data_IF_877089641527
#
_entry.id   IF_877089641527
#
_cell.length_a   1.000
_cell.length_b   1.000
_cell.length_c   1.000
_cell.angle_alpha   90.00
_cell.angle_beta   90.00
_cell.angle_gamma   90.00
#
_symmetry.space_group_name_H-M   'P 1'
#
loop_
_entity.id
_entity.type
_entity.pdbx_description
1 polymer ?
#
# COMPACT_ATOMS: atom_id res chain seq x y z
N UNK A 1 -17.29 -20.67 -12.70
CA UNK A 1 -16.45 -20.05 -13.47
C UNK A 1 -15.52 -19.08 -12.72
N UNK A 2 -14.27 -18.80 -12.95
CA UNK A 2 -13.37 -17.86 -12.54
C UNK A 2 -13.70 -16.59 -12.58
N UNK A 3 -13.43 -16.06 -10.99
CA UNK A 3 -13.84 -14.20 -11.68
C UNK A 3 -12.95 -13.50 -12.39
N UNK A 4 -13.12 -12.38 -12.55
CA UNK A 4 -12.74 -11.83 -13.28
C UNK A 4 -12.42 -10.77 -12.80
N UNK A 5 -10.86 -10.19 -12.17
CA UNK A 5 -10.95 -9.41 -11.18
C UNK A 5 -9.53 -7.91 -11.76
N UNK A 6 -10.25 -6.73 -11.56
CA UNK A 6 -9.44 -5.88 -11.92
C UNK A 6 -8.68 -5.02 -10.56
N UNK A 7 -7.15 -5.37 -10.68
CA UNK A 7 -6.49 -4.29 -9.86
C UNK A 7 -5.88 -3.55 -10.20
N UNK A 8 -5.93 -2.24 -9.88
CA UNK A 8 -5.50 -0.98 -10.23
C UNK A 8 -4.16 -0.07 -9.78
N UNK A 9 -3.13 0.25 -10.35
CA UNK A 9 -2.20 -0.06 -9.50
C UNK A 9 -1.27 -1.03 -9.29
N UNK A 10 -1.58 -2.04 -10.49
CA UNK A 10 -0.61 -3.19 -10.38
C UNK A 10 0.48 -3.20 -10.50
N UNK A 11 1.09 -2.30 -11.10
CA UNK A 11 2.59 -2.05 -11.52
C UNK A 11 3.43 -1.66 -10.04
N UNK A 12 2.51 -0.79 -9.03
CA UNK A 12 3.25 -1.22 -8.11
C UNK A 12 3.63 -1.91 -6.86
N UNK A 13 4.16 -1.63 -5.50
CA UNK A 13 4.74 -2.38 -5.01
C UNK A 13 3.41 -3.77 -4.32
N UNK A 14 2.17 -3.05 -3.65
CA UNK A 14 1.67 -3.94 -3.27
C UNK A 14 0.66 -4.98 -4.37
N UNK A 15 0.90 -3.65 -5.33
CA UNK A 15 -0.33 -4.36 -6.77
C UNK A 15 -0.01 -5.25 -7.24
N UNK A 16 1.43 -5.03 -7.52
CA UNK A 16 2.00 -6.70 -7.92
C UNK A 16 2.06 -7.76 -7.51
N UNK A 17 2.20 -7.71 -6.34
CA UNK A 17 2.06 -9.00 -4.48
C UNK A 17 1.16 -9.37 -4.78
N UNK A 18 -0.35 -8.44 -4.87
CA UNK A 18 -1.69 -8.79 -5.03
C UNK A 18 -1.76 -9.26 -6.68
N UNK A 19 -1.22 -8.85 -7.32
CA UNK A 19 -1.70 -9.73 -9.17
C UNK A 19 -0.86 -11.19 -8.50
N UNK A 20 -0.02 -11.37 -8.24
CA UNK A 20 0.67 -12.88 -8.22
C UNK A 20 -0.01 -13.56 -7.05
N UNK A 21 -0.65 -12.79 -5.85
CA UNK A 21 -1.04 -14.15 -5.13
C UNK A 21 -2.91 -14.29 -5.73
N UNK A 22 -3.50 -13.44 -6.37
CA UNK A 22 -4.97 -13.15 -7.18
C UNK A 22 -4.86 -14.75 -8.38
N UNK A 23 -3.24 -14.51 -9.16
CA UNK A 23 -3.19 -15.55 -9.95
C UNK A 23 -3.15 -17.07 -9.49
N UNK A 24 -2.26 -16.74 -8.11
CA UNK A 24 -2.05 -18.20 -7.38
C UNK A 24 -3.50 -18.56 -7.08
N UNK A 25 -4.32 -17.98 -6.31
CA UNK A 25 -5.62 -18.07 -6.28
C UNK A 25 -6.97 -18.73 -7.17
N UNK A 26 -6.35 -18.56 -8.45
CA UNK A 26 -7.47 -18.86 -9.75
C UNK A 26 -8.09 -17.98 -10.17
N UNK A 27 -8.07 -16.39 -9.70
CA UNK A 27 -8.61 -15.39 -10.76
C UNK A 27 -8.09 -15.12 -11.97
N UNK A 28 -8.89 -14.71 -12.75
CA UNK A 28 -8.56 -13.75 -13.83
C UNK A 28 -8.14 -12.65 -14.02
N UNK A 29 -6.79 -12.42 -13.79
CA UNK A 29 -6.71 -10.66 -13.38
C UNK A 29 -6.04 -9.70 -14.61
N UNK A 30 -6.87 -9.15 -14.90
CA UNK A 30 -6.23 -8.03 -15.52
C UNK A 30 -6.06 -6.90 -14.93
N UNK A 31 -4.97 -6.23 -14.69
CA UNK A 31 -3.82 -5.11 -14.30
C UNK A 31 -3.83 -4.07 -14.73
N UNK A 32 -4.68 -2.93 -14.26
CA UNK A 32 -4.77 -1.73 -14.40
C UNK A 32 -3.38 -0.82 -14.48
N UNK A 33 -2.67 -1.02 -14.91
CA UNK A 33 -0.98 -0.06 -15.23
C UNK A 33 -1.12 1.47 -15.24
N UNK A 34 -0.30 2.09 -14.63
CA UNK A 34 -0.30 3.37 -15.16
C UNK A 34 0.66 3.71 -16.57
N UNK A 35 -0.15 4.22 -17.71
CA UNK A 35 0.90 4.55 -19.20
C UNK A 35 1.99 5.76 -19.12
N UNK A 36 3.31 4.83 -19.28
CA UNK A 36 4.19 5.73 -19.18
C UNK A 36 5.01 4.93 -21.11
N UNK A 37 6.02 6.44 -20.96
CA UNK A 37 6.57 5.87 -22.45
C UNK A 37 7.72 5.26 -22.91
N UNK A 38 8.12 4.32 -21.39
CA UNK A 38 8.97 3.71 -21.11
C UNK A 38 8.69 1.95 -21.24
N UNK A 39 7.85 1.89 -21.66
CA UNK A 39 6.65 0.79 -22.18
C UNK A 39 6.90 -0.42 -21.30
N UNK A 40 7.13 0.23 -19.86
CA UNK A 40 7.20 -0.81 -18.77
C UNK A 40 6.15 -1.00 -17.67
N UNK A 41 5.52 -2.19 -17.46
CA UNK A 41 4.61 -2.56 -16.40
C UNK A 41 4.90 -2.43 -15.36
N UNK A 42 5.89 -2.05 -14.44
CA UNK A 42 6.87 -1.60 -13.45
C UNK A 42 6.95 -3.35 -12.66
N UNK A 43 6.35 -3.62 -11.42
CA UNK A 43 7.25 -4.76 -10.70
C UNK A 43 6.59 -5.79 -11.81
N UNK A 44 5.51 -5.97 -12.34
CA UNK A 44 4.98 -6.85 -13.35
C UNK A 44 6.40 -7.49 -14.50
N UNK A 45 7.20 -6.75 -14.79
CA UNK A 45 7.85 -7.07 -16.06
C UNK A 45 9.00 -7.74 -15.00
N UNK A 46 9.00 -8.06 -14.10
CA UNK A 46 9.76 -9.01 -12.93
C UNK A 46 9.03 -10.16 -12.84
N UNK A 47 7.87 -10.54 -12.93
CA UNK A 47 7.33 -11.86 -12.92
C UNK A 47 8.03 -12.91 -13.60
N UNK A 48 8.12 -14.08 -13.56
CA UNK A 48 8.21 -15.21 -14.47
C UNK A 48 7.29 -15.05 -15.26
N UNK A 49 7.88 -15.56 -16.30
CA UNK A 49 6.92 -15.36 -17.74
C UNK A 49 5.23 -16.04 -17.70
N UNK A 50 5.59 -17.53 -17.40
CA UNK A 50 4.31 -18.03 -17.04
C UNK A 50 3.71 -16.98 -16.60
N UNK A 51 3.68 -16.70 -15.46
CA UNK A 51 2.78 -15.38 -14.55
C UNK A 51 2.26 -14.35 -15.42
N UNK A 52 3.51 -13.75 -16.59
CA UNK A 52 2.90 -12.33 -17.12
C UNK A 52 2.13 -12.74 -18.38
N UNK A 53 2.26 -14.06 -18.82
CA UNK A 53 1.31 -14.72 -20.21
C UNK A 53 -0.13 -14.49 -19.30
N UNK A 54 -0.36 -14.54 -18.19
CA UNK A 54 -1.94 -15.29 -17.72
C UNK A 54 -2.03 -13.61 -17.22
N UNK A 55 -1.73 -12.42 -17.45
CA UNK A 55 -2.00 -11.28 -17.04
C UNK A 55 -2.62 -10.25 -17.90
N UNK A 56 -4.03 -9.73 -17.97
CA UNK A 56 -4.63 -9.14 -19.46
C UNK A 56 -3.99 -7.44 -18.64
N UNK A 57 -3.35 -6.69 -19.24
CA UNK A 57 -2.87 -5.53 -19.61
C UNK A 57 -3.42 -4.57 -19.68
N UNK A 58 -4.03 -3.42 -18.81
CA UNK A 58 -4.48 -2.37 -19.47
C UNK A 58 -3.58 -1.33 -19.00
N UNK A 59 -3.09 -0.77 -20.35
CA UNK A 59 -2.77 0.66 -19.85
C UNK A 59 -3.26 1.57 -20.05
N UNK A 60 -3.24 2.81 -18.45
CA UNK A 60 -4.28 4.05 -18.41
C UNK A 60 -3.82 4.77 -17.58
N UNK A 61 -4.74 5.65 -17.53
CA UNK A 61 -4.43 6.89 -16.18
C UNK A 61 -6.13 6.66 -15.34
N UNK A 62 -6.05 6.11 -14.30
CA UNK A 62 -6.89 6.37 -13.20
C UNK A 62 -7.75 7.62 -13.29
N UNK A 63 -7.25 9.16 -13.57
CA UNK A 63 -7.97 10.03 -13.57
C UNK A 63 -8.89 10.23 -15.01
N UNK A 64 -8.75 9.21 -15.93
CA UNK A 64 -9.40 9.49 -17.25
C UNK A 64 -10.54 8.63 -16.79
N UNK A 65 -11.98 9.04 -16.74
CA UNK A 65 -12.98 8.76 -16.49
C UNK A 65 -13.68 6.99 -17.47
N UNK A 66 -13.08 7.67 -19.23
CA UNK A 66 -13.51 6.68 -20.08
C UNK A 66 -12.86 5.67 -20.16
N UNK A 67 -11.20 5.75 -19.93
CA UNK A 67 -10.37 4.88 -19.63
C UNK A 67 -10.59 3.69 -18.29
N UNK A 68 -10.84 3.89 -17.58
CA UNK A 68 -11.32 3.65 -16.17
C UNK A 68 -12.51 2.63 -16.73
N UNK A 69 -13.61 3.24 -17.14
CA UNK A 69 -15.01 2.37 -17.50
C UNK A 69 -14.56 1.21 -18.79
N UNK A 70 -14.05 1.71 -19.43
CA UNK A 70 -13.39 0.33 -20.46
C UNK A 70 -12.78 -0.81 -19.74
N UNK A 71 -11.27 -0.11 -19.17
CA UNK A 71 -10.94 -1.12 -17.75
C UNK A 71 -11.52 -1.99 -17.01
N UNK A 72 -13.30 -1.71 -16.68
CA UNK A 72 -13.90 -2.42 -15.79
C UNK A 72 -14.97 -2.98 -16.76
N UNK A 73 -14.85 -2.76 -18.00
CA UNK A 73 -15.94 -3.71 -18.47
C UNK A 73 -15.91 -5.23 -18.10
N UNK A 74 -16.85 -6.07 -17.96
CA UNK A 74 -16.93 -7.57 -17.91
C UNK A 74 -15.74 -8.33 -16.66
N UNK A 75 -15.54 -7.20 -15.52
CA UNK A 75 -15.04 -7.15 -14.50
C UNK A 75 -16.32 -7.29 -13.35
N UNK A 76 -16.38 -8.63 -12.47
CA UNK A 76 -16.64 -8.69 -11.54
C UNK A 76 -16.26 -8.04 -10.08
N UNK A 77 -15.07 -7.74 -9.72
CA UNK A 77 -14.14 -7.41 -8.67
C UNK A 77 -13.22 -6.47 -9.23
N UNK A 78 -12.95 -5.20 -8.29
CA UNK A 78 -12.20 -4.01 -8.31
C UNK A 78 -11.13 -4.49 -6.91
N UNK A 79 -10.56 -4.47 -7.22
CA UNK A 79 -8.82 -4.23 -6.32
C UNK A 79 -8.53 -2.42 -6.36
N UNK A 80 -8.75 -1.64 -6.01
CA UNK A 80 -8.25 -0.35 -5.84
C UNK A 80 -7.24 0.31 -5.24
N UNK A 81 -5.96 -0.16 -5.87
CA UNK A 81 -4.80 0.02 -5.35
C UNK A 81 -4.11 1.46 -5.65
N UNK A 82 -4.65 2.33 -7.22
CA UNK A 82 -3.93 3.26 -7.66
C UNK A 82 -4.16 4.20 -6.96
N UNK A 83 -3.05 5.02 -6.69
CA UNK A 83 -2.99 6.39 -5.52
C UNK A 83 -1.63 6.80 -6.01
N UNK A 84 -1.37 8.07 -5.23
CA UNK A 84 -0.33 8.79 -4.94
C UNK A 84 0.31 8.60 -3.65
N UNK A 85 0.89 8.59 -3.24
CA UNK A 85 1.39 7.75 -1.60
C UNK A 85 1.91 8.86 -1.01
N UNK A 86 3.08 9.25 -1.40
CA UNK A 86 4.44 9.75 -0.92
C UNK A 86 4.03 10.77 -0.27
N UNK A 87 4.18 10.73 1.38
CA UNK A 87 3.70 11.92 1.84
C UNK A 87 4.58 13.43 2.10
N UNK A 88 5.78 13.18 1.56
CA UNK A 88 6.94 14.49 1.29
C UNK A 88 6.60 14.91 -0.38
N UNK A 89 6.14 14.02 -0.97
CA UNK A 89 5.77 14.46 -2.01
C UNK A 89 4.24 15.53 -1.94
N UNK A 90 3.53 15.28 -1.49
CA UNK A 90 1.88 15.48 -1.44
C UNK A 90 2.40 16.89 -0.74
N UNK A 91 3.11 17.48 -0.41
CA UNK A 91 3.75 18.79 -0.23
C UNK A 91 3.67 19.97 -1.18
N UNK A 92 4.63 19.11 -2.36
CA UNK A 92 4.46 20.08 -3.69
C UNK A 92 3.46 19.94 -4.36
N UNK A 93 2.96 18.86 -4.24
CA UNK A 93 2.23 18.43 -5.70
C UNK A 93 0.71 18.25 -5.06
N UNK A 94 -0.01 19.03 -4.33
CA UNK A 94 -1.33 18.75 -3.55
C UNK A 94 -2.19 18.25 -4.41
N UNK A 95 -2.10 19.09 -5.79
CA UNK A 95 -3.49 18.89 -6.60
C UNK A 95 -3.14 17.50 -7.56
N UNK A 96 -2.23 16.85 -7.95
CA UNK A 96 -1.90 16.00 -7.96
C UNK A 96 -2.70 14.91 -7.39
N UNK A 97 -2.13 15.15 -5.91
CA UNK A 97 -3.09 13.91 -4.97
C UNK A 97 -4.77 14.01 -4.84
N UNK A 98 -5.14 15.45 -5.12
CA UNK A 98 -6.65 15.39 -5.08
C UNK A 98 -6.99 15.14 -6.50
N UNK A 99 -6.51 14.67 -7.59
CA UNK A 99 -6.42 13.99 -9.10
C UNK A 99 -6.93 12.66 -9.12
N UNK A 100 -5.45 11.96 -8.09
CA UNK A 100 -5.41 10.79 -8.49
C UNK A 100 -6.06 9.96 -7.49
N UNK A 101 -6.35 10.37 -6.32
CA UNK A 101 -6.62 9.97 -5.04
C UNK A 101 -8.20 10.00 -5.13
N UNK A 102 -8.62 11.05 -5.23
CA UNK A 102 -9.88 11.47 -5.07
C UNK A 102 -11.09 11.34 -5.93
N UNK A 103 -10.12 12.56 -7.00
CA UNK A 103 -11.04 12.20 -8.57
C UNK A 103 -10.74 10.55 -9.04
N UNK A 104 -9.67 9.78 -9.31
CA UNK A 104 -9.46 8.31 -9.76
C UNK A 104 -10.31 7.35 -8.97
N UNK A 105 -10.92 7.60 -7.37
CA UNK A 105 -11.58 6.81 -7.07
C UNK A 105 -12.66 6.84 -7.31
N UNK A 106 -13.26 8.41 -7.28
CA UNK A 106 -14.87 8.56 -8.45
C UNK A 106 -14.57 7.69 -9.45
N UNK A 107 -13.97 7.35 -9.82
CA UNK A 107 -14.25 7.33 -11.32
C UNK A 107 -14.42 5.92 -10.83
N UNK A 108 -13.44 5.44 -10.55
CA UNK A 108 -13.88 3.73 -10.37
C UNK A 108 -15.06 3.36 -9.34
N UNK A 109 -15.93 4.54 -8.57
CA UNK A 109 -17.31 3.95 -7.89
C UNK A 109 -18.00 4.48 -9.03
N UNK A 110 -17.93 5.54 -10.10
CA UNK A 110 -19.25 5.53 -10.83
C UNK A 110 -19.10 4.78 -12.15
N UNK A 111 -18.24 4.35 -12.29
CA UNK A 111 -17.82 2.91 -13.54
C UNK A 111 -18.62 1.75 -12.91
N UNK A 112 -17.86 1.33 -11.42
CA UNK A 112 -18.17 0.07 -10.78
C UNK A 112 -20.13 0.43 -10.79
N UNK A 113 -21.03 1.59 -10.23
CA UNK A 113 -22.05 1.91 -9.99
C UNK A 113 -22.73 1.68 -11.90
N UNK A 114 -22.41 2.06 -12.82
CA UNK A 114 -22.79 1.93 -14.09
C UNK A 114 -22.79 0.48 -14.66
N UNK A 115 -21.64 -0.49 -14.46
CA UNK A 115 -21.24 -1.91 -14.51
C UNK A 115 -22.35 -2.70 -14.07
N UNK A 116 -22.51 -2.40 -12.55
CA UNK A 116 -23.39 -3.56 -12.21
C UNK A 116 -22.16 -4.59 -11.19
N UNK A 117 -20.86 -3.71 -11.14
CA UNK A 117 -19.81 -4.60 -10.54
C UNK A 117 -20.03 -5.42 -9.00
N UNK A 118 -19.77 -6.24 -9.08
CA UNK A 118 -20.47 -7.20 -7.52
C UNK A 118 -19.42 -6.74 -6.73
N UNK A 119 -18.08 -6.31 -6.73
CA UNK A 119 -17.32 -5.85 -5.49
C UNK A 119 -16.57 -4.77 -5.65
N UNK A 120 -16.37 -4.20 -4.61
CA UNK A 120 -15.04 -2.73 -4.83
C UNK A 120 -14.20 -2.94 -3.22
N UNK A 121 -13.36 -3.12 -3.49
CA UNK A 121 -12.11 -3.08 -2.54
C UNK A 121 -11.02 -1.81 -3.22
N UNK A 122 -11.68 -0.66 -2.34
CA UNK A 122 -10.71 1.05 -2.33
C UNK A 122 -9.38 0.97 -0.66
N UNK A 123 -8.59 0.84 -1.40
CA UNK A 123 -7.68 0.91 -0.37
C UNK A 123 -7.46 2.54 0.56
N UNK A 124 -7.72 2.47 1.40
CA UNK A 124 -7.04 3.48 1.90
C UNK A 124 -5.80 2.86 2.92
N UNK A 125 -5.62 4.00 4.36
CA UNK A 125 -3.97 4.15 4.93
C UNK A 125 -4.24 4.05 6.10
N UNK A 126 -3.54 3.59 7.11
CA UNK A 126 -3.68 3.94 8.43
C UNK A 126 -3.36 5.69 8.84
N UNK A 127 -2.65 6.37 7.46
CA UNK A 127 -2.17 7.76 8.03
C UNK A 127 -3.58 8.31 8.29
N UNK A 128 -4.52 7.52 7.69
CA UNK A 128 -5.75 8.28 7.86
C UNK A 128 -6.43 9.14 9.38
N UNK A 129 -6.15 8.00 10.60
CA UNK A 129 -6.22 8.04 11.56
C UNK A 129 -5.01 9.07 12.39
N UNK A 130 -4.25 9.54 11.56
CA UNK A 130 -3.22 10.56 12.10
C UNK A 130 -2.18 10.08 13.93
N UNK A 131 -1.71 10.94 14.17
CA UNK A 131 -1.26 10.40 15.79
C UNK A 131 -2.22 9.99 16.60
N UNK A 132 -2.42 8.67 17.18
CA UNK A 132 -2.91 7.87 17.92
C UNK A 132 -3.58 8.40 18.58
N UNK A 133 -4.98 8.91 19.27
CA UNK A 133 -5.51 9.48 20.59
C UNK A 133 -5.68 8.02 21.84
N UNK A 134 -5.50 7.09 21.11
CA UNK A 134 -6.03 5.82 21.62
C UNK A 134 -5.19 4.27 21.15
N UNK A 135 -4.67 3.50 21.78
CA UNK A 135 -4.22 2.16 21.05
C UNK A 135 -5.12 0.76 21.98
N UNK A 136 -5.28 -0.11 21.38
CA UNK A 136 -5.02 0.35 19.49
C UNK A 136 -5.82 0.84 18.92
N UNK A 137 -5.22 1.25 17.83
CA UNK A 137 -6.33 1.84 16.90
C UNK A 137 -7.91 0.59 16.02
N UNK A 138 -8.35 1.16 16.54
CA UNK A 138 -9.75 0.33 15.58
C UNK A 138 -10.20 1.43 14.71
N UNK A 139 -11.41 1.05 13.84
CA UNK A 139 -12.00 1.69 12.71
C UNK A 139 -12.88 2.82 13.17
N UNK A 140 -13.20 2.96 14.43
CA UNK A 140 -13.97 4.07 15.51
C UNK A 140 -13.01 5.06 15.76
N UNK A 141 -11.68 5.06 15.28
CA UNK A 141 -10.56 6.00 15.87
C UNK A 141 -10.92 7.38 14.79
N UNK A 142 -11.20 8.52 15.30
CA UNK A 142 -11.13 9.43 14.73
C UNK A 142 -10.09 10.21 13.47
N UNK A 143 -10.98 10.26 12.27
CA UNK A 143 -9.97 10.75 11.41
C UNK A 143 -9.15 11.52 11.97
N UNK A 144 -7.69 12.31 11.23
CA UNK A 144 -6.93 13.01 11.18
C UNK A 144 -6.02 13.26 10.26
N UNK A 145 -6.46 14.04 9.07
CA UNK A 145 -5.26 14.37 7.49
C UNK A 145 -4.12 15.25 8.10
N UNK A 146 -2.98 14.67 8.85
CA UNK A 146 -2.11 15.45 9.09
C UNK A 146 -1.17 15.86 8.19
N UNK A 147 -1.67 15.31 7.18
CA UNK A 147 -0.68 15.52 5.38
C UNK A 147 -1.49 15.69 4.69
N UNK A 148 -1.79 16.55 3.09
CA UNK A 148 -2.40 16.58 1.88
C UNK A 148 -2.59 15.24 1.71
N UNK A 149 -1.62 14.30 1.43
CA UNK A 149 -1.99 13.05 1.02
C UNK A 149 -2.91 11.97 1.85
N UNK A 150 -2.76 12.45 3.35
CA UNK A 150 -4.04 11.87 4.32
C UNK A 150 -5.29 12.12 4.29
N UNK A 151 -5.24 13.77 3.88
CA UNK A 151 -6.39 14.33 3.50
C UNK A 151 -7.52 13.74 2.25
N UNK A 152 -6.40 13.69 1.41
CA UNK A 152 -6.81 12.87 0.02
C UNK A 152 -7.38 11.71 0.11
N UNK A 153 -7.15 10.65 1.13
CA UNK A 153 -7.22 9.63 0.97
C UNK A 153 -8.38 9.40 2.39
N UNK A 154 -8.68 10.32 3.12
CA UNK A 154 -9.94 10.43 4.05
C UNK A 154 -11.22 10.93 2.93
N UNK A 155 -10.96 11.65 1.89
CA UNK A 155 -11.58 12.49 0.51
C UNK A 155 -12.25 11.03 0.27
N UNK A 156 -11.02 9.94 -0.31
CA UNK A 156 -11.53 8.74 -1.24
C UNK A 156 -12.64 7.88 -0.20
N UNK A 157 -12.19 7.70 1.53
CA UNK A 157 -12.78 7.05 2.18
C UNK A 157 -14.49 7.45 2.32
N UNK A 158 -14.85 8.47 2.25
CA UNK A 158 -15.61 9.63 2.90
C UNK A 158 -16.84 9.28 1.00
N UNK A 159 -15.87 9.48 0.35
CA UNK A 159 -16.90 8.84 -1.36
C UNK A 159 -17.19 7.66 -1.16
N UNK A 160 -16.64 6.41 -1.11
CA UNK A 160 -16.59 5.13 -1.18
C UNK A 160 -17.78 4.39 0.07
N UNK A 161 -17.59 5.13 0.94
CA UNK A 161 -18.95 5.21 1.95
C UNK A 161 -20.29 5.56 1.37
N UNK A 162 -20.23 6.91 0.74
CA UNK A 162 -21.46 7.95 0.46
C UNK A 162 -21.93 6.96 -1.23
N UNK A 163 -21.04 6.19 -1.67
CA UNK A 163 -22.04 5.38 -2.84
C UNK A 163 -22.48 3.65 -2.01
N UNK A 164 -21.67 3.36 -1.00
CA UNK A 164 -22.13 2.25 -0.48
C UNK A 164 -23.66 2.50 -0.12
N UNK A 165 -24.07 3.65 1.04
CA UNK A 165 -25.20 4.60 1.57
C UNK A 165 -25.80 4.91 0.86
N UNK A 166 -25.82 5.59 -0.64
CA UNK A 166 -26.49 6.02 -1.27
C UNK A 166 -26.82 5.56 -2.58
N UNK A 167 -26.44 3.98 -3.17
CA UNK A 167 -26.55 3.38 -4.16
C UNK A 167 -26.54 1.90 -3.98
N UNK A 168 -26.54 1.35 -2.80
CA UNK A 168 -25.93 0.07 -2.14
C UNK A 168 -24.66 -0.49 -3.56
N UNK A 169 -24.08 0.08 -3.45
CA UNK A 169 -22.60 -0.25 -4.62
C UNK A 169 -21.84 -1.00 -3.09
N UNK A 170 -21.62 -2.08 -3.74
CA UNK A 170 -20.76 -3.13 -2.73
C UNK A 170 -19.40 -2.88 -2.51
N UNK A 171 -19.33 -1.65 -1.59
CA UNK A 171 -17.64 -1.43 -1.19
C UNK A 171 -17.08 -1.59 -0.34
N UNK A 172 -16.09 -2.03 -0.03
CA UNK A 172 -15.10 -2.16 1.15
C UNK A 172 -14.34 -1.22 1.30
N UNK A 173 -13.81 -0.45 2.49
CA UNK A 173 -12.69 0.35 2.68
C UNK A 173 -11.34 -0.28 3.49
N UNK A 174 -10.53 -0.53 3.03
CA UNK A 174 -9.10 -1.39 3.38
C UNK A 174 -8.24 0.00 3.88
N UNK A 175 -7.99 -0.21 5.24
CA UNK A 175 -6.74 0.24 5.83
C UNK A 175 -5.98 -0.60 5.78
N UNK A 176 -4.91 -0.82 5.35
CA UNK A 176 -3.48 -1.93 5.50
C UNK A 176 -2.71 -0.77 6.31
N UNK A 177 -2.35 -1.29 7.22
CA UNK A 177 -1.13 -0.44 8.14
C UNK A 177 0.49 -0.55 7.34
N UNK A 178 1.42 0.04 8.06
CA UNK A 178 2.98 0.16 7.09
C UNK A 178 3.44 -1.16 6.19
N UNK A 179 2.76 -1.44 4.99
CA UNK A 179 3.01 -2.40 4.50
C UNK A 179 4.67 -2.51 4.05
N UNK A 180 5.28 -3.29 4.54
CA UNK A 180 6.45 -3.82 3.77
C UNK A 180 7.05 -4.62 3.24
N UNK A 181 8.25 -4.94 2.01
CA UNK A 181 8.72 -6.16 1.90
C UNK A 181 9.27 -6.10 0.53
N UNK A 182 9.56 -6.75 -0.18
CA UNK A 182 9.97 -7.17 -1.51
C UNK A 182 9.41 -6.23 -2.65
N UNK A 183 9.85 -5.10 -4.03
CA UNK A 183 9.56 -4.13 -4.23
C UNK A 183 9.22 -2.85 -3.95
N UNK A 184 9.53 -3.00 -2.77
CA UNK A 184 8.56 -1.42 -1.67
C UNK A 184 9.46 -0.11 -2.12
N UNK A 185 9.28 0.73 -2.57
CA UNK A 185 9.60 2.04 -3.01
C UNK A 185 10.95 2.02 -1.91
N UNK A 186 11.99 3.23 -2.70
CA UNK A 186 12.94 4.01 -1.82
C UNK A 186 12.62 4.69 -1.28
N UNK A 187 11.45 5.35 -1.15
CA UNK A 187 11.10 6.41 -0.12
C UNK A 187 10.15 6.15 1.63
N UNK A 188 10.52 4.57 1.06
CA UNK A 188 9.77 4.30 2.38
C UNK A 188 11.44 4.21 3.13
N UNK A 189 10.84 3.37 4.74
CA UNK A 189 11.88 3.95 5.76
C UNK A 189 12.74 2.41 5.63
N UNK A 190 12.36 1.20 5.59
CA UNK A 190 12.88 0.20 5.33
C UNK A 190 13.51 0.13 4.63
N UNK A 191 13.65 0.05 2.88
CA UNK A 191 14.27 0.20 1.70
C UNK A 191 15.53 0.84 1.92
N UNK A 192 15.18 2.15 2.56
CA UNK A 192 16.17 3.19 2.63
C UNK A 192 17.14 2.77 3.34
N UNK A 193 17.06 2.03 4.54
CA UNK A 193 18.09 1.64 5.90
C UNK A 193 18.08 0.14 5.03
N UNK A 194 17.90 -0.15 4.03
CA UNK A 194 18.61 -1.55 3.65
C UNK A 194 19.47 -1.30 2.20
N UNK A 195 18.78 -0.35 1.78
CA UNK A 195 19.99 0.21 0.61
C UNK A 195 21.38 1.21 0.94
N UNK A 196 21.29 1.70 2.28
CA UNK A 196 22.15 2.28 2.48
C UNK A 196 23.14 1.37 3.58
N UNK A 197 22.63 0.67 3.95
CA UNK A 197 23.45 -0.98 4.78
C UNK A 197 23.75 -1.85 3.51
N UNK A 198 23.79 -2.21 2.44
CA UNK A 198 24.06 -3.33 1.65
C UNK A 198 24.74 -2.70 0.48
N UNK A 199 25.04 -0.88 0.79
CA UNK A 199 26.17 -0.20 -0.66
C UNK A 199 27.24 -0.21 0.32
N UNK A 200 27.21 -0.80 1.87
CA UNK A 200 28.85 -0.63 2.44
C UNK A 200 28.54 0.69 3.06
N UNK A 201 27.90 1.38 3.33
CA UNK A 201 27.64 2.49 4.41
C UNK A 201 27.57 2.45 5.18
N UNK A 202 28.91 3.13 6.40
CA UNK A 202 29.07 2.73 8.37
C UNK A 202 28.49 3.76 8.84
N UNK A 203 27.40 4.60 7.71
CA UNK A 203 27.16 5.70 8.46
C UNK A 203 25.29 6.24 8.03
N UNK A 204 24.07 5.30 8.43
CA UNK A 204 22.86 5.64 7.52
C UNK A 204 22.19 6.87 7.71
N UNK A 205 21.73 7.11 6.80
CA UNK A 205 20.71 8.86 7.41
C UNK A 205 19.30 8.03 7.63
N UNK A 206 18.93 8.80 8.03
CA UNK A 206 17.60 9.12 8.67
C UNK A 206 16.97 10.16 9.35
N UNK A 207 15.61 10.21 9.66
CA UNK A 207 15.05 11.05 10.27
C UNK A 207 14.45 11.09 11.46
N UNK A 208 13.10 11.17 12.22
CA UNK A 208 13.36 11.06 13.39
C UNK A 208 13.37 9.85 13.44
N UNK A 209 13.98 9.39 14.75
CA UNK A 209 13.90 7.91 15.26
C UNK A 209 12.47 7.58 16.15
N UNK A 210 11.95 8.61 16.75
CA UNK A 210 10.96 8.23 17.80
C UNK A 210 9.46 7.62 17.35
N UNK A 211 9.56 7.98 16.05
CA UNK A 211 7.97 7.46 15.93
C UNK A 211 7.51 5.39 15.72
N UNK A 212 6.28 5.36 16.15
CA UNK A 212 6.66 4.02 16.05
C UNK A 212 4.89 3.62 15.01
N UNK A 213 5.79 2.35 14.55
CA UNK A 213 4.53 1.75 13.45
C UNK A 213 4.56 0.54 13.57
N UNK A 214 3.42 -0.19 13.64
CA UNK A 214 2.18 -1.45 13.03
C UNK A 214 3.18 -1.67 11.41
N UNK A 215 4.06 -2.21 11.34
CA UNK A 215 4.69 -2.84 10.23
C UNK A 215 4.36 -4.47 10.08
N UNK A 216 3.64 -4.22 8.69
CA UNK A 216 3.02 -5.61 8.01
C UNK A 216 3.62 -5.94 7.22
N UNK A 217 3.86 -7.24 6.92
CA UNK A 217 4.62 -7.75 5.82
C UNK A 217 3.64 -7.93 4.38
N UNK A 218 3.82 -7.71 3.44
CA UNK A 218 3.26 -7.83 2.02
C UNK A 218 2.43 -8.23 2.01
N UNK A 219 2.82 -9.82 2.21
CA UNK A 219 2.09 -10.97 1.70
C UNK A 219 0.79 -11.36 2.38
N UNK A 220 1.19 -11.17 3.93
CA UNK A 220 -0.03 -10.59 4.98
C UNK A 220 -0.92 -9.78 4.44
N UNK A 221 -0.69 -8.24 3.84
CA UNK A 221 -1.39 -7.05 3.36
C UNK A 221 -1.94 -8.13 1.88
N UNK A 222 -1.88 -8.69 1.16
CA UNK A 222 -2.17 -8.91 -0.10
C UNK A 222 -3.03 -10.00 0.00
N UNK A 223 -2.96 -11.10 1.16
CA UNK A 223 -3.51 -12.23 1.65
C UNK A 223 -5.09 -11.32 2.52
N UNK A 224 -4.74 -10.25 2.90
CA UNK A 224 -5.66 -9.39 3.64
C UNK A 224 -6.92 -9.13 2.76
N UNK A 225 -6.40 -8.67 1.44
CA UNK A 225 -7.28 -7.83 0.43
C UNK A 225 -7.85 -9.29 0.29
N UNK A 226 -7.64 -10.48 -0.43
CA UNK A 226 -7.80 -11.26 -0.73
C UNK A 226 -9.28 -11.88 0.32
N UNK A 227 -8.64 -11.95 0.99
CA UNK A 227 -9.72 -12.77 2.22
C UNK A 227 -11.06 -11.62 2.62
N UNK A 228 -10.75 -10.21 2.66
CA UNK A 228 -12.03 -9.42 2.73
C UNK A 228 -12.65 -9.38 1.52
N UNK A 229 -12.11 -9.66 0.60
CA UNK A 229 -13.46 -10.01 -0.83
C UNK A 229 -14.12 -10.91 -0.80
N UNK A 230 -13.92 -12.30 -0.13
CA UNK A 230 -14.29 -13.53 0.11
C UNK A 230 -15.41 -13.64 0.61
N UNK A 231 -15.59 -12.42 1.90
CA UNK A 231 -16.65 -12.44 2.48
C UNK A 231 -17.75 -11.00 2.53
N UNK A 232 -19.21 -11.12 2.56
CA UNK A 232 -20.24 -10.51 2.34
C UNK A 232 -20.62 -9.43 3.23
N UNK A 233 -19.97 -10.11 4.90
CA UNK A 233 -20.02 -9.37 5.82
C UNK A 233 -19.07 -8.28 5.78
N UNK A 234 -18.01 -8.18 4.98
CA UNK A 234 -17.16 -7.05 5.18
C UNK A 234 -18.05 -6.05 4.20
N UNK A 235 -18.71 -5.84 3.47
CA UNK A 235 -19.61 -5.10 2.20
C UNK A 235 -20.06 -3.74 3.19
N UNK A 236 -20.24 -2.83 2.83
CA UNK A 236 -20.00 -1.42 3.40
C UNK A 236 -19.27 -1.27 4.94
N UNK A 237 -18.36 -1.98 4.83
CA UNK A 237 -17.66 -1.79 6.14
C UNK A 237 -16.00 -1.13 6.19
N UNK A 238 -15.69 -0.52 6.97
CA UNK A 238 -14.19 0.03 6.87
C UNK A 238 -13.60 -0.92 7.84
N UNK A 239 -11.87 -1.28 7.33
CA UNK A 239 -11.23 -3.02 7.69
C UNK A 239 -9.98 -2.76 7.50
N UNK A 240 -9.04 -2.59 8.83
CA UNK A 240 -8.02 -2.62 9.11
C UNK A 240 -7.49 -4.02 9.02
N UNK A 241 -5.68 -3.64 8.36
CA UNK A 241 -5.21 -4.55 8.44
C UNK A 241 -3.63 -4.35 8.93
N UNK A 242 -3.66 -5.30 10.45
CA UNK A 242 -2.15 -5.05 11.45
C UNK A 242 -2.01 -5.96 11.67
N UNK A 243 -0.91 -5.60 12.06
CA UNK A 243 0.15 -7.01 12.97
C UNK A 243 -0.38 -6.64 14.43
N UNK A 244 -1.17 -5.50 15.01
CA UNK A 244 -1.26 -5.64 16.34
C UNK A 244 0.17 -5.72 17.00
N UNK A 245 0.92 -5.32 16.55
CA UNK A 245 2.82 -4.86 17.08
C UNK A 245 3.10 -3.76 17.00
N UNK A 246 3.76 -2.64 17.62
CA UNK A 246 4.56 -2.05 17.06
C UNK A 246 6.08 -1.93 17.53
N UNK A 247 6.48 -1.32 16.64
CA UNK A 247 8.12 -1.15 16.78
C UNK A 247 8.49 0.71 16.26
N UNK A 248 9.61 0.92 17.00
CA UNK A 248 10.17 2.45 16.74
C UNK A 248 11.25 2.79 15.69
N UNK A 249 11.26 3.55 14.90
CA UNK A 249 12.27 3.69 13.72
C UNK A 249 13.86 2.87 14.45
N UNK A 250 13.77 3.88 15.29
CA UNK A 250 15.32 3.40 15.59
C UNK A 250 15.44 2.39 16.10
N UNK A 251 14.42 1.27 17.13
CA UNK A 251 14.49 -0.31 17.20
C UNK A 251 15.17 -1.07 15.93
N UNK A 252 14.02 -0.72 14.92
CA UNK A 252 14.20 -1.43 13.95
C UNK A 252 14.87 -0.93 13.46
N UNK A 253 15.86 0.49 13.05
CA UNK A 253 17.00 0.85 12.29
C UNK A 253 18.04 -0.11 13.35
N UNK A 254 18.34 0.16 14.17
CA UNK A 254 19.37 -1.08 14.73
C UNK A 254 19.24 -2.78 14.58
N UNK A 255 17.87 -2.88 14.64
CA UNK A 255 17.81 -4.51 14.17
C UNK A 255 18.27 -4.78 12.75
N UNK A 256 17.81 -3.66 11.77
CA UNK A 256 18.09 -4.08 10.26
C UNK A 256 19.85 -4.12 10.06
N UNK A 257 20.94 -3.63 11.28
CA UNK A 257 21.94 -3.30 11.20
C UNK A 257 22.60 -4.46 11.77
N UNK A 258 22.03 -4.88 12.90
CA UNK A 258 22.81 -6.56 13.29
C UNK A 258 22.62 -7.46 12.36
N UNK A 259 21.34 -7.41 11.28
CA UNK A 259 21.50 -8.34 10.97
C UNK A 259 22.32 -8.22 9.21
N UNK A 260 22.66 -6.99 8.97
CA UNK A 260 23.43 -6.69 7.97
C UNK A 260 24.42 -5.65 8.00
N UNK A 261 25.11 -5.18 8.28
CA UNK A 261 26.43 -4.47 8.69
C UNK A 261 26.44 -4.06 10.33
N UNK A 262 26.89 -4.66 11.01
CA UNK A 262 26.83 -4.37 12.61
C UNK A 262 28.19 -3.34 12.75
N UNK A 263 28.62 -2.82 11.88
CA UNK A 263 29.59 -1.50 12.17
C UNK A 263 28.77 -0.16 11.78
N UNK A 264 27.71 -0.16 10.93
CA UNK A 264 27.19 0.97 10.85
C UNK A 264 26.42 1.39 12.12
N UNK A 265 26.20 2.90 12.22
CA UNK A 265 25.69 3.77 12.76
C UNK A 265 24.47 4.34 12.28
N UNK A 266 23.72 5.19 12.76
CA UNK A 266 22.69 6.18 12.62
C UNK A 266 22.84 7.60 12.81
N UNK A 267 22.73 8.04 11.94
CA UNK A 267 22.77 9.53 11.77
C UNK A 267 21.72 10.11 10.96
N UNK A 268 21.06 11.26 11.80
CA UNK A 268 20.02 12.06 12.24
C UNK A 268 20.07 13.17 11.31
N UNK A 269 18.98 12.85 9.96
CA UNK A 269 19.48 13.99 8.75
C UNK A 269 18.61 14.53 8.64
N UNK A 270 18.62 16.18 9.02
CA UNK A 270 17.58 17.01 9.41
C UNK A 270 16.45 16.81 8.14
N UNK A 271 17.15 17.04 6.67
CA UNK A 271 16.36 16.97 5.31
C UNK A 271 15.48 15.90 5.37
N UNK A 272 15.28 15.27 6.13
CA UNK A 272 14.24 13.57 6.81
C UNK A 272 13.38 13.84 7.24
N UNK A 273 13.51 15.62 7.99
CA UNK A 273 13.05 15.00 9.53
C UNK A 273 11.46 16.34 8.64
N UNK A 274 10.41 15.37 8.89
CA UNK A 274 9.24 16.09 8.38
C UNK A 274 8.87 17.27 9.55
N UNK A 275 7.90 17.96 9.13
CA UNK A 275 7.37 19.42 9.78
C UNK A 275 6.63 18.57 10.97
N UNK A 276 6.87 19.16 12.37
CA UNK A 276 6.08 18.80 13.37
C UNK A 276 4.78 18.28 13.54
N UNK A 277 3.86 19.41 12.71
CA UNK A 277 2.73 18.53 13.01
C UNK A 277 2.24 17.89 11.62
N UNK A 278 2.68 18.02 11.00
CA UNK A 278 2.34 16.53 10.44
C UNK A 278 3.29 15.56 10.54
N UNK A 279 3.76 14.90 11.44
CA UNK A 279 4.46 14.03 11.52
C UNK A 279 3.32 12.90 12.38
N UNK A 280 3.34 11.94 12.50
CA UNK A 280 2.52 10.87 12.65
C UNK A 280 3.58 10.20 13.76
N UNK A 281 3.01 10.10 15.27
CA UNK A 281 4.35 9.83 16.27
C UNK A 281 3.50 8.33 16.41
N UNK A 282 3.06 8.04 16.25
CA UNK A 282 2.53 6.53 17.01
C UNK A 282 1.18 5.72 15.77
N UNK A 283 1.56 4.76 15.36
CA UNK A 283 0.60 4.02 14.87
C UNK A 283 0.61 2.51 14.98
N UNK A 284 0.17 2.07 15.73
CA UNK A 284 -0.73 0.56 16.46
C UNK A 284 -2.08 0.19 16.28
N UNK A 285 -2.20 -0.28 15.14
CA UNK A 285 -3.68 -0.79 14.83
C UNK A 285 -4.21 -1.80 15.92
N UNK A 286 -5.56 -2.32 15.65
CA UNK A 286 -5.97 -3.32 15.85
C UNK A 286 -6.46 -4.28 14.81
N UNK A 287 -6.66 -5.36 14.81
CA UNK A 287 -6.73 -6.98 14.17
C UNK A 287 -8.55 -7.38 14.26
N UNK A 288 -8.97 -6.82 15.42
CA UNK A 288 -9.76 -7.77 15.70
C UNK A 288 -11.31 -7.73 14.53
N UNK A 289 -11.31 -6.44 13.91
CA UNK A 289 -12.58 -6.91 13.02
C UNK A 289 -12.16 -7.52 11.76
N UNK A 290 -10.99 -7.43 11.46
CA UNK A 290 -10.70 -8.26 10.23
C UNK A 290 -10.65 -10.03 10.56
N UNK A 291 -10.25 -10.28 12.02
CA UNK A 291 -10.29 -11.82 12.11
C UNK A 291 -12.10 -12.08 12.40
N UNK A 292 -12.67 -11.53 13.39
CA UNK A 292 -14.02 -11.17 13.33
C UNK A 292 -15.11 -11.32 12.47
N UNK A 293 -14.50 -10.26 11.18
CA UNK A 293 -15.35 -11.26 9.80
C UNK A 293 -15.15 -11.80 8.50
N UNK A 294 -13.71 -12.14 8.94
CA UNK A 294 -12.59 -13.16 8.22
C UNK A 294 -12.00 -14.57 8.56
N UNK A 295 -11.65 -15.37 8.05
CA UNK A 295 -10.46 -16.26 8.42
C UNK A 295 -9.27 -15.79 8.49
N UNK A 296 -9.14 -14.24 8.06
CA UNK A 296 -7.19 -13.88 8.09
C UNK A 296 -6.76 -13.98 9.35
N UNK A 297 -5.44 -14.17 9.60
CA UNK A 297 -4.55 -14.02 10.80
C UNK A 297 -3.11 -13.49 9.98
N UNK A 298 -2.08 -12.86 10.66
CA UNK A 298 -0.95 -12.69 10.32
C UNK A 298 -0.13 -14.04 10.21
N UNK A 299 0.55 -14.77 9.00
CA UNK A 299 1.39 -15.40 8.90
C UNK A 299 2.78 -15.34 8.96
N UNK A 300 3.43 -13.81 9.17
CA UNK A 300 4.62 -13.50 9.10
C UNK A 300 4.89 -12.50 10.46
N UNK A 301 6.10 -12.83 11.47
CA UNK A 301 6.42 -12.02 12.60
C UNK A 301 7.64 -10.54 11.37
N UNK A 302 7.46 -9.81 12.59
CA UNK A 302 8.63 -8.82 11.93
C UNK A 302 9.91 -9.33 11.79
N UNK A 303 10.13 -10.52 12.17
CA UNK A 303 12.05 -10.92 12.18
C UNK A 303 11.93 -11.74 11.07
N UNK A 304 11.23 -12.18 10.61
CA UNK A 304 10.59 -13.57 9.51
C UNK A 304 10.97 -12.27 8.26
N UNK A 305 9.68 -11.02 7.76
CA UNK A 305 9.62 -10.75 7.03
C UNK A 305 10.61 -9.34 6.79
N UNK A 306 11.07 -9.32 7.70
CA UNK A 306 12.49 -8.53 7.72
C UNK A 306 13.99 -9.37 6.79
N UNK A 307 14.33 -10.60 7.03
CA UNK A 307 14.99 -11.22 6.71
C UNK A 307 14.80 -11.54 5.11
N UNK A 308 13.31 -11.43 4.88
CA UNK A 308 13.12 -12.39 3.29
C UNK A 308 13.14 -11.17 2.68
N UNK A 309 12.79 -9.65 3.55
CA UNK A 309 12.97 -8.30 2.61
C UNK A 309 14.96 -7.79 2.05
N UNK A 310 15.36 -8.47 3.01
CA UNK A 310 16.72 -7.95 2.63
C UNK A 310 17.15 -8.93 2.21
N UNK A 311 16.60 -10.09 2.15
CA UNK A 311 17.57 -11.12 1.47
C UNK A 311 17.44 -11.01 -0.19
N UNK A 312 15.69 -10.22 -0.61
CA UNK A 312 15.27 -10.28 -2.28
C UNK A 312 16.43 -8.94 -2.10
N UNK A 313 16.52 -7.53 -1.13
CA UNK A 313 17.59 -6.90 -1.69
C UNK A 313 19.01 -6.81 -1.62
N UNK A 314 19.63 -8.42 -1.55
CA UNK A 314 20.86 -8.64 -1.55
C UNK A 314 20.75 -9.12 -2.71
N UNK A 315 20.11 -9.66 -3.97
CA UNK A 315 19.96 -9.36 -5.56
C UNK A 315 20.33 -8.31 -6.22
N UNK A 316 21.38 -8.12 -6.84
CA UNK A 316 21.89 -7.29 -7.29
C UNK A 316 21.17 -6.74 -8.12
N UNK A 317 20.56 -7.34 -8.93
CA UNK A 317 19.10 -7.15 -9.63
C UNK A 317 17.84 -6.08 -9.14
N UNK A 318 17.67 -6.44 -8.32
CA UNK A 318 16.41 -6.03 -7.17
C UNK A 318 17.20 -4.60 -6.98
N UNK A 319 18.37 -4.31 -6.14
CA UNK A 319 18.71 -3.44 -5.80
C UNK A 319 18.93 -2.16 -6.60
N UNK A 320 19.40 -2.52 -7.62
CA UNK A 320 19.99 -1.70 -9.14
C UNK A 320 19.05 -0.18 -9.24
N UNK A 321 18.06 -0.53 -9.51
CA UNK A 321 17.44 0.61 -9.17
C UNK A 321 16.87 1.54 -7.77
N UNK A 322 17.60 1.23 -6.56
CA UNK A 322 17.56 1.94 -5.51
C UNK A 322 18.81 2.61 -5.35
N UNK A 323 18.61 4.24 -5.33
CA UNK A 323 19.51 5.39 -5.14
C UNK A 323 19.50 5.91 -3.82
N UNK A 324 20.67 5.16 -2.86
CA UNK A 324 20.72 4.89 -1.41
C UNK A 324 21.62 6.37 -1.31
N UNK A 325 22.43 7.35 -2.20
CA UNK A 325 23.29 8.44 -2.34
C UNK A 325 21.89 9.39 -2.05
N UNK A 326 20.82 9.48 -2.54
CA UNK A 326 20.18 10.53 -2.19
C UNK A 326 18.98 10.05 -1.25
N UNK A 327 18.23 11.41 -0.96
CA UNK A 327 17.16 11.60 -0.25
C UNK A 327 15.64 11.40 -1.16
N UNK A 328 15.24 10.07 -1.38
CA UNK A 328 14.29 10.04 -2.33
C UNK A 328 12.37 10.51 -2.15
N UNK A 329 12.17 11.71 -2.77
CA UNK A 329 11.13 11.85 -2.39
C UNK A 329 9.78 11.25 -3.29
#
# INVERSE_FOLDING_TARGET
>A
MSKKVLVTGADGFIGSHLVEHLLEKGYNVKAFIYYNSFNSYGWLDTLPKGKQDQIEIFSGDIRDTNGVREAMQGIDMVFHLAALIAIPFSYHSPDSYVDTNIKGTLNILQAAKQLGTERVLVTSTSEVYGTAQYVPIDEKHPLQGQSPYSATKIGADRLAESFYKSFNLPVTIVRPFNTYGPRQSARAVIPTIISQLLSGMEEIKLGDLRPTRDLLFVEDTVRGFERISCFSETIGEEINIATQSEISIGDLANKMIELTNPKAKIIVDEQRIRPSKSEVFRLFGSNEKIKSLTDWETQFDLSAGIQTTIDWFSDNENIKGYKHEIYNV
#
